data_IF_045388215565
#
_entry.id   IF_045388215565
#
_cell.length_a   1.000
_cell.length_b   1.000
_cell.length_c   1.000
_cell.angle_alpha   90.00
_cell.angle_beta   90.00
_cell.angle_gamma   90.00
#
_symmetry.space_group_name_H-M   'P 1'
#
loop_
_entity.id
_entity.type
_entity.pdbx_description
1 polymer ?
#
# COMPACT_ATOMS: atom_id res chain seq x y z
N UNK A 1 11.37 3.16 -16.79
CA UNK A 1 11.76 3.09 -15.47
C UNK A 1 12.36 4.75 -15.04
N UNK A 2 12.79 5.35 -16.28
CA UNK A 2 12.99 6.08 -16.31
C UNK A 2 12.53 7.76 -15.79
N UNK A 3 10.37 7.44 -16.12
CA UNK A 3 10.20 8.78 -15.69
C UNK A 3 10.19 9.14 -14.06
N UNK A 4 10.15 8.04 -13.42
CA UNK A 4 9.83 7.84 -11.81
C UNK A 4 11.38 7.87 -10.99
N UNK A 5 12.86 7.51 -11.80
CA UNK A 5 14.03 7.71 -11.19
C UNK A 5 14.46 9.13 -11.44
N UNK A 6 13.85 9.97 -13.03
CA UNK A 6 14.14 11.49 -12.90
C UNK A 6 13.34 12.46 -11.43
N UNK A 7 11.89 12.07 -11.14
CA UNK A 7 11.19 12.84 -10.67
C UNK A 7 11.90 12.94 -9.11
N UNK A 8 11.83 11.48 -8.25
CA UNK A 8 12.70 11.45 -7.82
C UNK A 8 14.21 12.26 -7.03
N UNK A 9 15.11 12.17 -8.25
CA UNK A 9 15.84 13.01 -8.63
C UNK A 9 15.61 14.46 -8.79
N UNK A 10 14.88 15.09 -9.14
CA UNK A 10 14.88 16.50 -9.61
C UNK A 10 13.74 16.91 -8.02
N UNK A 11 13.21 15.94 -7.29
CA UNK A 11 12.74 16.79 -5.93
C UNK A 11 13.47 15.85 -4.68
N UNK A 12 14.24 15.05 -5.05
CA UNK A 12 15.67 14.92 -3.80
C UNK A 12 14.54 13.75 -2.88
N UNK A 13 14.00 13.00 -3.77
CA UNK A 13 13.62 11.83 -2.88
C UNK A 13 14.26 11.06 -2.48
N UNK A 14 14.18 10.12 -1.44
CA UNK A 14 14.70 8.87 -0.89
C UNK A 14 13.48 7.53 -1.68
N UNK A 15 14.15 7.88 -2.46
CA UNK A 15 13.26 6.51 -3.32
C UNK A 15 13.19 5.21 -2.57
N UNK A 16 12.79 4.81 -1.69
CA UNK A 16 12.61 3.26 -1.55
C UNK A 16 11.88 2.44 -2.23
N UNK A 17 12.64 1.37 -2.90
CA UNK A 17 12.45 0.39 -4.00
C UNK A 17 12.53 -1.04 -3.51
N UNK A 18 10.87 -1.31 -3.42
CA UNK A 18 10.69 -2.82 -2.29
C UNK A 18 10.12 -3.79 -3.25
N UNK A 19 10.61 -5.04 -3.19
CA UNK A 19 9.80 -5.91 -3.92
C UNK A 19 9.82 -7.05 -2.77
N UNK A 20 8.86 -7.86 -3.07
CA UNK A 20 8.37 -8.94 -2.33
C UNK A 20 9.14 -10.03 -2.78
N UNK A 21 10.38 -10.86 -1.95
CA UNK A 21 11.30 -11.70 -2.71
C UNK A 21 10.40 -13.01 -2.75
N UNK A 22 9.25 -13.38 -1.97
CA UNK A 22 9.16 -14.66 -1.55
C UNK A 22 7.43 -14.62 -2.35
N UNK A 23 7.48 -13.88 -3.38
CA UNK A 23 6.10 -13.62 -4.43
C UNK A 23 6.57 -14.92 -5.61
N UNK A 24 5.50 -15.63 -5.78
CA UNK A 24 5.89 -16.73 -6.34
C UNK A 24 4.78 -16.87 -7.57
N UNK A 25 3.39 -16.22 -7.36
CA UNK A 25 2.33 -16.30 -8.62
C UNK A 25 2.41 -15.09 -9.30
N UNK A 26 2.02 -15.51 -10.55
CA UNK A 26 2.33 -14.63 -11.28
C UNK A 26 0.74 -14.03 -12.23
N UNK A 27 0.67 -13.27 -13.11
CA UNK A 27 -0.87 -12.82 -13.32
C UNK A 27 -1.24 -13.72 -14.17
N UNK A 28 -1.04 -14.31 -15.12
CA UNK A 28 -1.46 -15.95 -15.81
C UNK A 28 -2.40 -17.23 -15.01
N UNK A 29 -1.64 -17.06 -13.62
CA UNK A 29 -1.89 -18.34 -12.66
C UNK A 29 -3.11 -18.10 -11.89
N UNK A 30 -3.21 -16.61 -11.38
CA UNK A 30 -4.15 -16.66 -10.40
C UNK A 30 -3.69 -14.50 -10.39
N UNK A 31 -4.64 -13.88 -11.21
CA UNK A 31 -4.67 -12.42 -10.90
C UNK A 31 -4.37 -11.83 -9.49
N UNK A 32 -5.59 -12.42 -8.37
CA UNK A 32 -5.55 -12.43 -7.13
C UNK A 32 -4.44 -12.20 -6.36
N UNK A 33 -3.94 -13.62 -6.68
CA UNK A 33 -2.55 -14.00 -5.65
C UNK A 33 -1.37 -13.14 -5.81
N UNK A 34 -1.40 -12.90 -7.37
CA UNK A 34 -0.08 -12.41 -7.70
C UNK A 34 -0.42 -10.97 -7.24
N UNK A 35 -1.64 -10.30 -7.43
CA UNK A 35 -1.93 -9.20 -6.51
C UNK A 35 -1.39 -8.79 -5.11
N UNK A 36 -1.93 -10.02 -4.63
CA UNK A 36 -1.58 -10.10 -3.11
C UNK A 36 0.11 -10.30 -2.54
N UNK A 37 0.30 -11.10 -3.09
CA UNK A 37 1.75 -11.15 -2.96
C UNK A 37 2.78 -10.04 -3.56
N UNK A 38 2.68 -9.54 -4.79
CA UNK A 38 3.18 -8.70 -5.39
C UNK A 38 3.46 -7.06 -4.59
N UNK A 39 1.67 -7.17 -3.96
CA UNK A 39 1.63 -5.24 -3.63
C UNK A 39 0.97 -5.55 -2.23
N UNK A 40 0.25 -6.27 -1.94
CA UNK A 40 -0.04 -6.03 -0.28
C UNK A 40 0.83 -6.87 0.19
N UNK A 41 1.37 -7.67 0.01
CA UNK A 41 2.56 -8.46 1.42
C UNK A 41 3.48 -7.88 1.05
N UNK A 42 3.86 -7.00 -0.29
CA UNK A 42 5.05 -6.06 -0.31
C UNK A 42 5.10 -4.92 0.47
N UNK A 43 4.05 -4.25 0.36
CA UNK A 43 3.99 -3.18 1.16
C UNK A 43 3.76 -3.01 2.38
N UNK A 44 3.16 -4.33 3.21
CA UNK A 44 3.49 -4.59 4.39
C UNK A 44 4.59 -5.06 4.89
N UNK A 45 5.38 -5.64 4.33
CA UNK A 45 6.91 -6.06 4.45
C UNK A 45 7.68 -4.87 4.75
N UNK A 46 7.64 -4.00 3.49
CA UNK A 46 8.61 -2.99 3.43
C UNK A 46 8.02 -2.03 4.89
N UNK A 47 6.67 -2.19 5.00
CA UNK A 47 6.19 -1.16 6.87
C UNK A 47 6.70 -1.69 7.76
N UNK A 48 7.12 -2.90 7.98
CA UNK A 48 7.51 -3.81 9.07
C UNK A 48 9.47 -3.84 8.88
N UNK A 49 9.96 -3.89 7.83
CA UNK A 49 11.68 -3.39 7.33
C UNK A 49 12.12 -2.12 7.79
N UNK A 50 11.65 -1.35 7.73
CA UNK A 50 11.88 -0.24 7.49
C UNK A 50 11.02 0.84 8.89
N UNK A 51 10.75 0.15 9.67
CA UNK A 51 9.85 0.45 10.86
C UNK A 51 9.34 1.77 10.51
N UNK A 52 8.07 2.04 9.42
CA UNK A 52 7.20 3.17 9.30
C UNK A 52 6.39 3.26 9.92
N UNK A 53 5.82 3.95 11.22
CA UNK A 53 4.61 4.32 11.73
C UNK A 53 3.25 4.58 10.85
N UNK A 54 3.31 5.31 9.91
CA UNK A 54 1.99 6.30 8.96
C UNK A 54 3.22 5.71 7.66
N UNK A 55 1.35 5.42 7.10
CA UNK A 55 1.98 6.01 5.21
C UNK A 55 0.85 6.86 4.92
N UNK A 56 1.00 8.12 4.28
CA UNK A 56 0.10 8.17 3.22
C UNK A 56 0.04 7.91 1.62
N UNK A 57 -0.88 8.01 1.49
CA UNK A 57 -1.36 7.24 0.48
C UNK A 57 -2.54 8.29 -0.34
N UNK A 58 -2.17 8.40 -1.59
CA UNK A 58 -2.95 9.93 -2.42
C UNK A 58 -4.35 8.72 -3.16
N UNK A 59 -5.37 7.78 -2.27
CA UNK A 59 -6.51 7.59 -2.66
C UNK A 59 -7.63 8.86 -2.27
N UNK A 60 -8.71 8.78 -3.51
CA UNK A 60 -9.50 10.02 -3.21
C UNK A 60 -11.05 9.12 -3.37
N UNK A 61 -11.87 10.06 -2.79
CA UNK A 61 -13.11 9.57 -2.36
C UNK A 61 -13.99 9.19 -4.04
N UNK A 62 -13.42 10.09 -5.09
CA UNK A 62 -14.28 10.09 -6.32
C UNK A 62 -13.83 8.33 -6.71
N UNK A 63 -12.69 8.04 -6.81
CA UNK A 63 -12.07 7.13 -7.57
C UNK A 63 -13.15 5.97 -7.83
N UNK A 64 -13.41 4.83 -6.77
CA UNK A 64 -14.66 4.43 -6.82
C UNK A 64 -15.79 4.42 -5.59
N UNK A 65 -17.01 4.06 -5.70
CA UNK A 65 -17.73 4.42 -4.81
C UNK A 65 -17.62 3.46 -3.47
N UNK A 66 -16.86 2.61 -2.83
CA UNK A 66 -16.57 2.25 -1.73
C UNK A 66 -15.38 3.11 -0.85
N UNK A 67 -15.00 4.03 -2.10
CA UNK A 67 -13.78 5.19 -1.53
C UNK A 67 -14.64 6.31 -0.88
N UNK A 68 -15.83 6.55 -1.34
CA UNK A 68 -16.89 7.68 -0.81
C UNK A 68 -16.84 7.31 1.20
N UNK A 69 -16.46 6.17 1.64
CA UNK A 69 -16.47 5.94 2.87
C UNK A 69 -14.82 6.26 3.94
N UNK A 70 -14.05 6.30 2.75
CA UNK A 70 -12.43 6.47 3.57
C UNK A 70 -12.83 7.86 4.42
N UNK A 71 -11.50 7.75 5.42
CA UNK A 71 -11.29 8.33 6.42
C UNK A 71 -9.90 9.08 5.48
N UNK A 72 -9.37 10.47 6.57
CA UNK A 72 -8.45 10.85 6.26
C UNK A 72 -7.47 10.26 6.89
N UNK A 73 -7.58 9.78 7.91
CA UNK A 73 -6.85 8.50 9.00
C UNK A 73 -7.60 7.32 9.13
N UNK A 74 -6.70 6.20 9.09
CA UNK A 74 -7.18 4.77 8.87
C UNK A 74 -6.23 4.10 9.52
N UNK A 75 -6.26 3.94 11.10
CA UNK A 75 -5.16 3.29 12.13
C UNK A 75 -5.73 1.73 11.79
N UNK A 76 -4.25 1.17 11.86
CA UNK A 76 -3.91 -0.41 11.84
C UNK A 76 -3.72 -0.88 13.19
N UNK A 77 -4.36 -2.14 13.36
CA UNK A 77 -3.78 -2.62 14.50
C UNK A 77 -2.20 -3.46 13.98
N UNK A 78 -1.14 -3.87 15.03
CA UNK A 78 -0.42 -4.80 14.65
C UNK A 78 -0.21 -6.02 13.88
N UNK A 79 -2.03 -6.65 13.73
CA UNK A 79 -2.13 -7.72 12.43
C UNK A 79 -2.44 -7.01 10.91
N UNK A 80 -2.18 -5.16 11.25
CA UNK A 80 -2.44 -4.38 9.97
C UNK A 80 -4.29 -4.81 9.75
N UNK A 81 -5.10 -5.16 10.25
CA UNK A 81 -6.78 -5.19 10.75
C UNK A 81 -7.20 -3.62 10.20
N UNK A 82 -8.24 -3.44 9.58
CA UNK A 82 -8.84 -2.51 9.56
C UNK A 82 -10.11 -2.70 11.00
N UNK A 83 -9.78 -1.82 12.10
CA UNK A 83 -10.40 -1.62 12.69
C UNK A 83 -12.01 -0.47 12.43
N UNK A 84 -12.51 -1.49 11.97
CA UNK A 84 -14.49 -0.57 11.88
C UNK A 84 -14.88 -0.29 13.41
N UNK A 85 -14.05 1.51 13.46
CA UNK A 85 -15.58 1.61 14.72
C UNK A 85 -16.57 1.95 13.69
N UNK A 86 -17.07 0.95 14.55
CA UNK A 86 -18.86 1.08 14.51
C UNK A 86 -19.11 2.45 14.88
N UNK A 87 -19.83 3.20 13.69
CA UNK A 87 -20.53 4.60 13.87
C UNK A 87 -21.26 4.16 15.52
N UNK A 88 -21.04 4.23 16.48
CA UNK A 88 -21.68 3.97 17.88
C UNK A 88 -23.09 5.25 17.94
N UNK A 89 -24.08 4.41 18.24
CA UNK A 89 -25.31 5.09 18.16
C UNK A 89 -25.76 6.09 19.24
#
# INVERSE_FOLDING_TARGET
>A
IDFRDRIAEEWGFDLIRYKNPNARSTPEKSRLDCCHERKTLALKRCIEEYGFDAVIVSIRWDEEAIRSKERVMSPRDERFRWLFAEKGG
#
